data_IF_433403833765
#
_entry.id   IF_433403833765
#
_cell.length_a   1.000
_cell.length_b   1.000
_cell.length_c   1.000
_cell.angle_alpha   90.00
_cell.angle_beta   90.00
_cell.angle_gamma   90.00
#
_symmetry.space_group_name_H-M   'P 1'
#
loop_
_entity.id
_entity.type
_entity.pdbx_description
1 polymer ?
#
# COMPACT_ATOMS: atom_id res chain seq x y z
N UNK A 1 -1.39 8.19 -20.80
CA UNK A 1 -3.04 7.49 -19.76
C UNK A 1 -2.74 8.47 -18.93
N UNK A 2 -4.06 9.08 -18.34
CA UNK A 2 -3.30 9.81 -16.99
C UNK A 2 -4.21 9.02 -15.79
N UNK A 3 -2.92 8.86 -15.31
CA UNK A 3 -3.22 8.10 -14.16
C UNK A 3 -4.27 8.42 -12.80
N UNK A 4 -4.15 10.27 -13.02
CA UNK A 4 -5.09 10.94 -12.03
C UNK A 4 -6.61 10.70 -11.80
N UNK A 5 -7.08 9.99 -12.54
CA UNK A 5 -8.48 9.10 -12.62
C UNK A 5 -8.84 7.99 -11.74
N UNK A 6 -7.61 7.11 -11.82
CA UNK A 6 -7.37 5.69 -10.60
C UNK A 6 -6.38 5.95 -9.23
N UNK A 7 -5.48 6.96 -9.48
CA UNK A 7 -4.81 6.91 -8.47
C UNK A 7 -4.97 8.15 -7.27
N UNK A 8 -5.78 7.85 -6.18
CA UNK A 8 -6.29 9.18 -5.28
C UNK A 8 -5.21 8.67 -3.98
N UNK A 9 -5.35 10.13 -3.85
CA UNK A 9 -4.25 10.47 -2.67
C UNK A 9 -4.80 11.46 -1.90
N UNK A 10 -5.21 10.33 -0.39
CA UNK A 10 -6.27 11.35 0.27
C UNK A 10 -5.69 11.29 1.93
N UNK A 11 -4.73 11.85 2.48
CA UNK A 11 -4.55 12.11 3.98
C UNK A 11 -5.27 11.44 4.91
N UNK A 12 -6.29 11.05 4.74
CA UNK A 12 -7.16 9.99 5.43
C UNK A 12 -7.29 9.04 5.42
N UNK A 13 -6.28 8.41 3.81
CA UNK A 13 -6.09 6.91 3.84
C UNK A 13 -4.76 6.50 3.51
N UNK A 14 -4.20 5.77 4.08
CA UNK A 14 -3.59 5.71 4.15
C UNK A 14 -1.89 6.28 4.23
N UNK A 15 -2.51 7.18 5.40
CA UNK A 15 -1.56 8.90 5.92
C UNK A 15 -0.94 9.40 4.39
N UNK A 16 -1.82 9.53 3.54
CA UNK A 16 -1.80 10.09 2.23
C UNK A 16 -0.47 9.23 1.64
N UNK A 17 -0.99 8.43 1.34
CA UNK A 17 -0.02 7.36 0.39
C UNK A 17 -0.77 7.17 -0.29
N UNK A 18 -0.16 7.53 -1.70
CA UNK A 18 -1.31 7.23 -2.73
C UNK A 18 -1.84 5.64 -3.26
N UNK A 19 -2.93 5.29 -3.09
CA UNK A 19 -3.93 4.56 -3.62
C UNK A 19 -4.80 4.29 -4.81
N UNK A 20 -4.52 3.10 -5.55
CA UNK A 20 -5.68 2.64 -6.50
C UNK A 20 -7.03 3.07 -5.77
N UNK A 21 -8.02 3.91 -6.60
CA UNK A 21 -9.20 4.31 -6.37
C UNK A 21 -10.10 2.96 -6.11
N UNK A 22 -10.90 3.18 -4.85
CA UNK A 22 -11.80 1.77 -4.58
C UNK A 22 -11.10 0.73 -3.95
N UNK A 23 -9.54 0.58 -3.94
CA UNK A 23 -9.02 -0.20 -3.13
C UNK A 23 -8.23 0.45 -1.98
N UNK A 24 -7.71 -0.50 -1.06
CA UNK A 24 -6.91 -0.04 -0.23
C UNK A 24 -5.18 -0.85 -0.23
N UNK A 25 -4.68 -0.60 -1.77
CA UNK A 25 -3.88 -0.93 -2.71
C UNK A 25 -3.03 0.25 -2.55
N UNK A 26 -1.92 0.03 -2.23
CA UNK A 26 -0.99 1.64 -2.22
C UNK A 26 -0.38 0.81 -3.55
N UNK A 27 -0.25 2.30 -4.86
CA UNK A 27 1.04 2.43 -5.94
C UNK A 27 2.29 1.17 -5.17
N UNK A 28 3.23 1.95 -4.22
CA UNK A 28 4.45 1.56 -3.97
C UNK A 28 3.70 -0.17 -3.74
N UNK A 29 3.14 -0.56 -3.28
CA UNK A 29 3.01 -1.87 -3.24
C UNK A 29 2.62 -2.96 -3.98
N UNK A 30 2.11 -1.85 -5.22
CA UNK A 30 1.80 -2.90 -6.59
C UNK A 30 2.72 -2.92 -7.28
N UNK A 31 3.78 -1.36 -7.66
CA UNK A 31 5.28 -1.78 -8.06
C UNK A 31 5.85 -2.52 -7.55
N UNK A 32 5.91 -2.60 -6.16
CA UNK A 32 7.07 -3.58 -5.57
C UNK A 32 6.53 -5.07 -6.09
N UNK A 33 5.47 -6.04 -6.17
CA UNK A 33 5.17 -6.82 -6.44
C UNK A 33 5.62 -6.84 -8.03
N UNK A 34 5.61 -5.84 -8.84
CA UNK A 34 5.70 -6.03 -10.18
C UNK A 34 7.32 -5.85 -10.50
N UNK A 35 8.21 -5.31 -9.25
CA UNK A 35 9.26 -5.53 -9.41
C UNK A 35 9.76 -6.82 -8.81
N UNK A 36 9.04 -7.49 -8.20
CA UNK A 36 9.26 -8.69 -7.72
C UNK A 36 9.03 -9.99 -8.38
N UNK A 37 8.82 -9.30 -10.34
CA UNK A 37 8.67 -10.30 -10.79
C UNK A 37 7.04 -11.04 -10.91
N UNK A 38 6.53 -10.29 -10.17
CA UNK A 38 5.08 -11.39 -10.11
C UNK A 38 4.56 -10.61 -11.72
N UNK A 39 4.05 -11.85 -12.14
CA UNK A 39 2.82 -11.62 -13.62
C UNK A 39 1.67 -10.74 -13.13
N UNK A 40 1.36 -9.84 -14.38
CA UNK A 40 0.05 -9.09 -14.11
C UNK A 40 -0.82 -9.90 -13.78
N UNK A 41 -1.65 -10.95 -14.58
CA UNK A 41 -2.61 -12.13 -14.53
C UNK A 41 -2.58 -12.46 -13.39
N UNK A 42 -1.05 -12.97 -12.43
CA UNK A 42 -1.70 -13.57 -11.19
C UNK A 42 -1.61 -12.02 -10.22
N UNK A 43 -1.45 -10.93 -10.21
CA UNK A 43 -1.69 -10.13 -9.24
C UNK A 43 -2.87 -9.34 -9.76
N UNK A 44 -3.71 -9.52 -10.28
CA UNK A 44 -5.35 -9.43 -11.06
C UNK A 44 -5.90 -10.43 -10.61
N UNK A 45 -5.45 -11.91 -10.36
CA UNK A 45 -6.24 -12.68 -9.70
C UNK A 45 -6.59 -12.53 -8.09
N UNK A 46 -4.97 -12.39 -7.63
CA UNK A 46 -5.11 -12.56 -5.93
C UNK A 46 -5.51 -11.12 -5.32
N UNK A 47 -6.06 -9.92 -6.25
CA UNK A 47 -6.82 -8.21 -5.97
C UNK A 47 -8.00 -8.63 -6.77
N UNK A 48 -9.29 -9.08 -6.58
CA UNK A 48 -9.69 -9.28 -7.55
C UNK A 48 -10.56 -7.73 -6.95
N UNK A 49 -10.48 -6.75 -7.74
CA UNK A 49 -11.10 -5.31 -7.74
C UNK A 49 -10.11 -4.62 -8.16
N UNK A 50 -8.74 -4.79 -8.86
CA UNK A 50 -8.49 -4.36 -8.87
C UNK A 50 -8.21 -4.88 -11.21
N UNK A 51 -8.14 -3.78 -11.85
CA UNK A 51 -8.15 -4.01 -13.43
C UNK A 51 -6.67 -3.74 -13.54
N UNK A 52 -6.86 -4.34 -15.35
CA UNK A 52 -5.33 -4.25 -15.44
C UNK A 52 -4.74 -2.63 -15.71
N UNK A 53 -5.92 -1.76 -16.22
CA UNK A 53 -5.45 -0.41 -16.31
C UNK A 53 -5.03 0.48 -15.17
N UNK A 54 -5.16 -0.22 -14.14
CA UNK A 54 -5.17 0.62 -12.72
C UNK A 54 -4.11 0.10 -12.50
N UNK A 55 -2.82 -1.27 -13.02
CA UNK A 55 -1.75 -1.24 -13.26
C UNK A 55 -0.99 -0.31 -14.04
N UNK A 56 -1.27 -0.09 -15.08
CA UNK A 56 -0.91 0.81 -16.13
C UNK A 56 -1.10 1.74 -15.41
N UNK A 57 -1.63 2.61 -14.66
CA UNK A 57 -1.61 3.92 -14.06
C UNK A 57 -0.49 3.92 -12.94
N UNK A 58 -0.34 2.97 -12.09
CA UNK A 58 0.52 2.83 -11.15
C UNK A 58 2.14 2.70 -11.34
N UNK A 59 2.48 2.08 -13.06
CA UNK A 59 3.48 2.15 -13.80
C UNK A 59 3.98 4.04 -14.22
N UNK A 60 2.34 4.44 -14.73
CA UNK A 60 2.71 6.15 -15.19
C UNK A 60 3.24 6.70 -14.35
N UNK A 61 2.39 6.69 -12.78
CA UNK A 61 2.67 7.42 -11.60
C UNK A 61 3.65 7.32 -11.17
N UNK A 62 4.43 6.08 -11.49
CA UNK A 62 5.85 5.90 -10.80
C UNK A 62 7.18 6.81 -10.58
N UNK A 63 6.96 7.91 -11.65
CA UNK A 63 7.87 8.70 -11.15
C UNK A 63 7.44 9.81 -11.05
N UNK A 64 6.26 10.10 -10.48
CA UNK A 64 5.46 11.27 -9.37
C UNK A 64 5.70 10.63 -8.38
N UNK A 65 5.63 9.27 -7.69
CA UNK A 65 5.64 8.54 -6.48
C UNK A 65 6.93 9.12 -5.71
N UNK A 66 8.06 9.20 -6.22
CA UNK A 66 9.18 9.66 -5.14
C UNK A 66 9.10 11.10 -5.02
N UNK A 67 8.08 12.38 -5.29
CA UNK A 67 7.97 12.88 -4.84
C UNK A 67 6.61 13.15 -3.37
N UNK A 68 5.63 12.22 -3.13
CA UNK A 68 4.89 11.96 -2.71
C UNK A 68 5.43 11.13 -1.36
N UNK A 69 6.01 10.01 -1.60
CA UNK A 69 6.91 9.56 -0.44
C UNK A 69 7.80 10.10 0.60
N UNK A 70 8.32 11.19 0.21
CA UNK A 70 9.32 12.11 0.59
C UNK A 70 8.16 13.39 1.32
N UNK A 71 6.88 12.84 0.98
CA UNK A 71 6.14 14.54 1.66
C UNK A 71 5.26 13.33 2.98
N UNK A 72 4.70 12.41 2.90
CA UNK A 72 4.30 11.48 3.43
C UNK A 72 4.77 11.31 4.26
N UNK A 73 6.36 10.54 4.20
CA UNK A 73 7.09 9.98 5.45
C UNK A 73 7.57 11.52 6.56
N UNK A 74 7.07 13.02 6.20
CA UNK A 74 7.02 13.84 6.79
C UNK A 74 6.06 14.03 7.90
N UNK A 75 4.61 13.57 7.48
CA UNK A 75 3.46 13.74 8.73
C UNK A 75 3.40 11.85 9.09
N UNK A 76 3.54 11.54 8.73
CA UNK A 76 3.59 9.42 9.01
C UNK A 76 4.66 9.69 10.41
N UNK A 77 5.84 9.91 10.43
CA UNK A 77 6.88 10.27 11.74
C UNK A 77 5.95 11.56 12.86
N UNK A 78 5.65 12.02 12.32
CA UNK A 78 4.33 13.06 13.14
C UNK A 78 3.13 11.91 13.97
N UNK A 79 2.58 11.40 12.82
CA UNK A 79 1.32 10.98 13.30
C UNK A 79 1.91 9.40 13.93
N UNK A 80 3.10 8.86 13.76
CA UNK A 80 4.01 7.83 14.18
C UNK A 80 3.88 8.26 15.76
N UNK A 81 4.89 9.21 15.94
CA UNK A 81 4.97 9.75 17.11
C UNK A 81 3.82 10.27 18.05
N UNK A 82 2.45 10.51 17.19
CA UNK A 82 1.60 10.65 18.33
C UNK A 82 0.77 9.16 18.59
N UNK A 83 1.45 7.78 17.92
CA UNK A 83 1.29 6.98 18.18
C UNK A 83 1.91 6.01 19.02
N UNK A 84 2.87 6.56 19.41
CA UNK A 84 3.85 6.16 20.75
C UNK A 84 2.67 5.86 21.98
N UNK A 85 1.56 5.96 22.07
CA UNK A 85 0.69 5.47 23.33
C UNK A 85 0.32 4.48 22.94
N UNK A 86 0.09 3.54 22.09
CA UNK A 86 -0.50 2.42 20.83
C UNK A 86 0.38 1.52 21.07
N UNK A 87 0.54 1.00 22.17
CA UNK A 87 1.17 -0.82 22.04
C UNK A 87 0.22 -1.53 21.96
N UNK A 88 0.58 -2.23 20.79
CA UNK A 88 0.52 -4.10 20.17
C UNK A 88 -0.22 -3.60 18.80
N UNK A 89 0.44 -3.62 17.59
CA UNK A 89 -0.38 -4.35 16.61
C UNK A 89 0.59 -3.60 15.18
N UNK A 90 1.99 -4.69 15.27
CA UNK A 90 2.60 -4.52 13.82
C UNK A 90 2.16 -5.77 13.20
N UNK A 91 1.95 -5.86 12.01
CA UNK A 91 1.95 -6.89 11.03
C UNK A 91 3.41 -7.23 10.48
N UNK A 92 4.02 -7.98 10.76
CA UNK A 92 5.53 -7.85 9.98
C UNK A 92 4.91 -8.36 8.25
N UNK A 93 5.06 -8.29 7.46
CA UNK A 93 5.12 -8.60 6.18
C UNK A 93 6.71 -9.27 5.72
N UNK A 94 6.61 -10.76 5.86
CA UNK A 94 7.79 -11.36 5.37
C UNK A 94 6.88 -11.69 3.76
N UNK A 95 8.33 -11.58 2.65
CA UNK A 95 7.70 -11.86 1.28
C UNK A 95 7.10 -13.36 1.00
N UNK A 96 6.12 -13.10 0.83
CA UNK A 96 5.37 -14.27 0.02
C UNK A 96 4.51 -15.20 1.12
N UNK A 97 4.36 -15.06 1.97
CA UNK A 97 3.47 -15.60 2.96
C UNK A 97 2.52 -14.38 3.93
N UNK A 98 0.97 -14.45 3.75
CA UNK A 98 0.09 -14.19 4.50
C UNK A 98 0.24 -15.12 5.57
N UNK A 99 0.13 -15.48 6.76
CA UNK A 99 -0.34 -16.21 7.41
C UNK A 99 -0.49 -15.25 8.58
N UNK A 100 -2.06 -15.63 9.01
CA UNK A 100 -2.75 -14.95 10.07
C UNK A 100 -2.79 -16.00 11.00
N UNK A 101 -1.54 -15.76 11.56
CA UNK A 101 -1.50 -16.30 12.87
C UNK A 101 -1.91 -15.69 14.34
N UNK A 102 -2.70 -16.50 15.36
CA UNK A 102 -2.96 -15.69 16.37
C UNK A 102 -2.34 -15.46 17.38
N UNK A 103 -2.07 -14.57 17.80
CA UNK A 103 -1.13 -14.49 19.44
C UNK A 103 -1.21 -15.30 20.30
N UNK A 104 0.11 -16.13 20.34
CA UNK A 104 0.14 -16.63 21.68
C UNK A 104 -0.13 -15.64 22.73
N UNK A 105 -0.80 -15.90 24.01
CA UNK A 105 -0.95 -15.08 25.00
C UNK A 105 -2.76 -14.44 25.30
N UNK A 106 -3.43 -14.89 24.41
CA UNK A 106 -4.62 -14.01 25.01
C UNK A 106 -5.54 -15.13 26.03
N UNK A 107 -5.42 -15.46 27.22
CA UNK A 107 -5.29 -16.17 28.21
C UNK A 107 -5.30 -15.99 29.44
N UNK A 108 -6.39 -14.96 30.44
CA UNK A 108 -6.09 -14.73 31.49
C UNK A 108 -5.15 -13.58 32.12
#
# INVERSE_FOLDING_TARGET
MEWQDRIVVDPGILVGRPVVRGTRLSVEFLLGLMAQGWPEVEILHNYPGLAREDLLACLDYAPTLRRHVRRAGRHALAALQARHDWAGQFAVVEPGRICLQPLPGAGT
#
